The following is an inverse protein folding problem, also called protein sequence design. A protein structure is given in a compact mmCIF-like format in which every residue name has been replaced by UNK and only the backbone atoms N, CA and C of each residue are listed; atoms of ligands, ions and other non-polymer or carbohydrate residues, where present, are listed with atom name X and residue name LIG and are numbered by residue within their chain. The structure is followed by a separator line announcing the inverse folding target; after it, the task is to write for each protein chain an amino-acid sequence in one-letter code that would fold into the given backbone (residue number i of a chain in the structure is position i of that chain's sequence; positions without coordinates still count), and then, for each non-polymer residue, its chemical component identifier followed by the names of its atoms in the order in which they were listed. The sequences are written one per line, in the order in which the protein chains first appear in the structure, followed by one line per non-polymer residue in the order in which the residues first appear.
data_IF_919672490483
#
_entry.id   IF_919672490483
#
_cell.length_a   1.000
_cell.length_b   1.000
_cell.length_c   1.000
_cell.angle_alpha   90.00
_cell.angle_beta   90.00
_cell.angle_gamma   90.00
#
_symmetry.space_group_name_H-M   'P 1'
#
loop_
_entity.id
_entity.type
_entity.pdbx_description
1 polymer ?
#
# COMPACT_ATOMS: atom_id res chain seq x y z
N UNK A 1 -11.72 -0.11 -16.87
CA UNK A 1 -13.07 -1.23 -16.77
C UNK A 1 -13.40 -1.32 -18.44
N UNK A 2 -13.65 -2.53 -18.23
CA UNK A 2 -14.34 -2.46 -19.98
C UNK A 2 -15.41 -3.59 -19.54
N UNK A 3 -16.58 -3.42 -20.32
CA UNK A 3 -17.97 -4.13 -19.97
C UNK A 3 -17.97 -5.61 -20.83
N UNK A 4 -17.92 -6.24 -20.28
CA UNK A 4 -18.14 -8.18 -20.76
C UNK A 4 -18.96 -8.95 -20.69
N UNK A 5 -20.35 -8.13 -20.41
CA UNK A 5 -22.23 -8.53 -20.63
C UNK A 5 -22.76 -7.40 -19.74
N UNK A 6 -24.25 -7.71 -20.25
CA UNK A 6 -25.02 -7.14 -19.07
C UNK A 6 -24.79 -6.52 -17.98
N UNK A 7 -24.34 -8.11 -17.30
CA UNK A 7 -24.18 -7.85 -15.81
C UNK A 7 -22.65 -7.92 -14.91
N UNK A 8 -21.98 -7.97 -16.11
CA UNK A 8 -19.91 -8.43 -15.73
C UNK A 8 -19.00 -6.96 -16.15
N UNK A 9 -18.28 -6.82 -14.99
CA UNK A 9 -17.12 -6.12 -15.69
C UNK A 9 -15.89 -6.81 -15.49
N UNK A 10 -14.96 -6.16 -16.26
CA UNK A 10 -13.83 -6.72 -15.98
C UNK A 10 -12.71 -5.61 -16.08
N UNK A 11 -12.11 -5.68 -14.22
CA UNK A 11 -11.35 -4.72 -13.53
C UNK A 11 -9.60 -4.70 -14.04
N UNK A 12 -9.06 -4.10 -13.78
CA UNK A 12 -7.98 -3.67 -13.75
C UNK A 12 -7.41 -4.38 -12.29
N UNK A 13 -6.77 -5.33 -11.96
CA UNK A 13 -6.35 -5.79 -10.61
C UNK A 13 -5.00 -4.92 -9.90
N UNK A 14 -5.11 -4.62 -9.05
CA UNK A 14 -3.57 -4.59 -8.64
C UNK A 14 -2.54 -5.85 -8.66
N UNK A 15 -1.23 -5.74 -8.74
CA UNK A 15 -0.77 -6.38 -9.27
C UNK A 15 0.03 -7.89 -7.93
N UNK A 16 -0.21 -7.48 -6.79
CA UNK A 16 -0.53 -7.74 -5.57
C UNK A 16 -1.52 -8.80 -5.62
N UNK A 17 -2.85 -8.68 -6.68
CA UNK A 17 -4.23 -9.62 -6.69
C UNK A 17 -3.78 -10.50 -7.86
N UNK A 18 -2.96 -11.22 -7.98
CA UNK A 18 -2.66 -12.12 -9.09
C UNK A 18 -3.27 -13.23 -9.21
N UNK A 19 -3.61 -13.66 -7.82
CA UNK A 19 -4.73 -14.79 -8.29
C UNK A 19 -6.42 -14.51 -7.84
N UNK A 20 -6.86 -13.40 -7.79
CA UNK A 20 -8.25 -12.96 -7.81
C UNK A 20 -8.66 -13.49 -9.88
N UNK A 21 -10.02 -13.20 -10.07
CA UNK A 21 -10.36 -13.46 -11.22
C UNK A 21 -10.75 -12.11 -11.35
N UNK A 22 -10.53 -11.39 -12.45
CA UNK A 22 -10.49 -9.49 -13.20
C UNK A 22 -11.59 -9.64 -13.50
N UNK A 23 -12.90 -10.43 -13.38
CA UNK A 23 -14.29 -10.40 -14.13
C UNK A 23 -15.40 -10.47 -12.67
N UNK A 24 -16.22 -9.03 -12.68
CA UNK A 24 -16.87 -9.37 -11.38
C UNK A 24 -18.45 -9.20 -11.73
N UNK A 25 -19.37 -9.64 -11.45
CA UNK A 25 -20.85 -9.00 -11.14
C UNK A 25 -20.98 -7.56 -11.00
N UNK A 26 -21.98 -7.06 -11.51
CA UNK A 26 -22.31 -5.80 -10.90
C UNK A 26 -22.79 -5.73 -10.28
N UNK A 27 -23.47 -6.68 -9.10
CA UNK A 27 -23.81 -6.57 -7.52
C UNK A 27 -22.67 -6.75 -6.63
N UNK A 28 -21.61 -6.87 -6.95
CA UNK A 28 -20.40 -7.14 -6.26
C UNK A 28 -19.63 -5.69 -6.34
N UNK A 29 -20.32 -4.60 -7.13
CA UNK A 29 -19.65 -3.34 -7.38
C UNK A 29 -20.48 -2.27 -6.74
N UNK A 30 -19.24 -1.68 -6.01
CA UNK A 30 -19.90 -0.06 -5.28
C UNK A 30 -19.40 0.44 -5.89
N UNK A 31 -20.14 1.78 -6.29
CA UNK A 31 -19.52 3.36 -6.54
C UNK A 31 -18.39 3.50 -5.35
N UNK A 32 -17.19 4.03 -5.81
CA UNK A 32 -16.36 4.74 -4.85
C UNK A 32 -16.82 5.58 -3.84
N UNK A 33 -16.93 6.16 -2.54
CA UNK A 33 -16.97 6.86 -2.06
C UNK A 33 -15.95 7.52 -1.80
N UNK A 34 -15.96 8.87 -2.25
CA UNK A 34 -14.94 9.38 -1.95
C UNK A 34 -14.79 10.09 -0.32
N UNK A 35 -13.66 9.35 -0.26
CA UNK A 35 -13.30 9.62 1.55
C UNK A 35 -13.11 10.92 1.68
N UNK A 36 -14.63 11.18 2.35
CA UNK A 36 -14.86 13.00 3.07
C UNK A 36 -13.81 12.79 4.68
N UNK A 37 -13.03 12.48 5.02
CA UNK A 37 -11.70 12.25 5.63
C UNK A 37 -11.10 13.21 5.53
N UNK A 38 -10.65 14.55 6.00
CA UNK A 38 -9.59 15.57 5.61
C UNK A 38 -8.46 15.02 5.99
N UNK A 39 -7.69 14.81 5.19
CA UNK A 39 -5.91 14.50 5.69
C UNK A 39 -5.42 12.79 6.06
N UNK A 40 -5.89 11.95 5.10
CA UNK A 40 -5.31 10.58 5.22
C UNK A 40 -4.14 10.55 4.80
N UNK A 41 -3.29 11.99 4.75
CA UNK A 41 -1.81 11.88 4.78
C UNK A 41 -1.75 12.18 5.98
N UNK A 42 -1.82 11.31 7.43
CA UNK A 42 -1.08 11.21 8.51
C UNK A 42 0.82 11.63 7.90
N UNK A 43 0.60 12.56 8.40
CA UNK A 43 2.42 12.77 8.62
C UNK A 43 2.89 11.69 9.74
N UNK A 44 4.16 11.12 8.80
CA UNK A 44 4.50 10.13 9.83
C UNK A 44 4.72 11.12 11.50
N UNK A 45 4.41 10.17 12.51
CA UNK A 45 4.86 10.72 14.08
C UNK A 45 6.03 10.92 14.01
N UNK A 46 6.27 12.27 15.12
CA UNK A 46 7.23 12.58 15.05
C UNK A 46 8.47 11.65 15.73
N UNK A 47 9.97 11.72 15.12
CA UNK A 47 10.51 10.07 16.27
C UNK A 47 10.87 10.78 17.31
N UNK A 48 10.03 9.38 18.22
CA UNK A 48 10.19 9.67 19.76
C UNK A 48 12.26 9.70 20.30
N UNK A 49 11.87 10.97 21.12
CA UNK A 49 13.51 10.95 21.78
C UNK A 49 13.31 9.83 22.74
N UNK A 50 14.09 8.72 22.69
CA UNK A 50 13.94 7.52 23.53
C UNK A 50 15.48 8.41 24.76
N UNK A 51 14.84 8.45 25.89
CA UNK A 51 15.98 9.35 26.54
C UNK A 51 16.71 8.68 27.20
N UNK A 52 16.80 7.24 27.32
CA UNK A 52 17.84 6.31 27.70
C UNK A 52 18.67 5.41 26.61
N UNK A 53 18.68 5.80 25.49
CA UNK A 53 19.77 5.17 24.44
C UNK A 53 20.01 5.76 23.85
N UNK A 54 21.71 5.48 22.74
CA UNK A 54 22.73 6.51 22.36
C UNK A 54 21.97 6.42 20.89
N UNK A 55 21.32 7.55 20.78
CA UNK A 55 20.95 7.89 19.12
C UNK A 55 22.11 7.89 17.56
N UNK A 56 22.08 7.87 16.93
CA UNK A 56 22.63 7.44 15.85
C UNK A 56 22.06 8.57 14.64
N UNK A 57 22.27 9.72 13.97
CA UNK A 57 21.48 10.25 12.93
C UNK A 57 22.50 9.59 11.85
N UNK A 58 21.65 8.49 11.06
CA UNK A 58 22.51 8.24 9.34
C UNK A 58 22.36 9.19 8.70
N UNK A 59 23.87 9.67 7.91
CA UNK A 59 23.44 10.57 6.98
C UNK A 59 23.21 10.12 5.63
N UNK A 60 23.49 8.96 5.60
CA UNK A 60 22.87 8.04 3.78
C UNK A 60 23.27 6.76 4.16
N UNK A 61 22.22 5.74 3.72
CA UNK A 61 22.16 4.55 3.22
C UNK A 61 23.38 4.12 2.14
N UNK A 62 24.35 3.76 2.36
CA UNK A 62 24.95 2.95 0.98
C UNK A 62 24.60 1.63 0.39
N UNK A 63 24.09 0.70 0.24
CA UNK A 63 23.46 -0.10 0.17
C UNK A 63 22.30 -0.75 1.04
N UNK A 64 21.65 -1.68 0.73
CA UNK A 64 20.18 -2.40 0.95
C UNK A 64 19.78 -3.96 0.18
N UNK A 65 20.26 -4.83 0.99
CA UNK A 65 19.87 -6.13 1.01
C UNK A 65 19.16 -7.18 1.92
N UNK A 66 17.83 -7.82 0.87
CA UNK A 66 17.17 -8.69 2.18
C UNK A 66 17.48 -9.97 1.91
N UNK A 67 17.61 -10.34 3.57
CA UNK A 67 18.21 -11.78 3.74
C UNK A 67 17.00 -12.77 4.48
N UNK A 68 16.48 -13.21 4.34
CA UNK A 68 15.49 -14.14 5.30
C UNK A 68 13.96 -13.91 5.50
N UNK A 69 13.60 -12.77 4.09
CA UNK A 69 12.72 -11.79 4.50
C UNK A 69 12.39 -10.47 4.89
N UNK A 70 13.86 -10.27 6.11
CA UNK A 70 14.34 -9.10 6.57
C UNK A 70 15.08 -8.18 5.51
N UNK A 71 15.03 -6.73 5.60
CA UNK A 71 15.67 -5.64 5.07
C UNK A 71 16.86 -4.94 5.99
N UNK A 72 18.30 -5.22 4.94
CA UNK A 72 19.07 -4.74 6.03
C UNK A 72 19.88 -4.10 5.38
N UNK A 73 20.33 -2.93 5.95
CA UNK A 73 21.41 -1.68 5.35
C UNK A 73 22.37 -1.97 5.58
N UNK A 74 23.33 -0.93 5.19
CA UNK A 74 25.36 -0.72 5.10
C UNK A 74 24.96 1.20 5.37
#
# INVERSE_FOLDING_TARGET
MKKIGSHAYHLKLPQKWKSAQPVFHVSLLEPVKQSSIPNHNQLPPPPALVEEQEEWEVAQVLDSKLKRGRLWYL
#
